data_IF_472859335808
#
_entry.id   IF_472859335808
#
_cell.length_a   1.000
_cell.length_b   1.000
_cell.length_c   1.000
_cell.angle_alpha   90.00
_cell.angle_beta   90.00
_cell.angle_gamma   90.00
#
_symmetry.space_group_name_H-M   'P 1'
#
loop_
_entity.id
_entity.type
_entity.pdbx_description
1 polymer ?
#
# COMPACT_ATOMS: atom_id res chain seq x y z
N UNK A 1 11.26 8.72 -22.51
CA UNK A 1 12.59 9.16 -21.86
C UNK A 1 12.16 7.82 -20.95
N UNK A 2 13.26 7.04 -20.88
CA UNK A 2 13.28 5.62 -20.23
C UNK A 2 13.73 6.23 -18.71
N UNK A 3 13.40 5.05 -17.47
CA UNK A 3 14.56 5.59 -15.94
C UNK A 3 14.90 4.31 -15.95
N UNK A 4 15.80 3.25 -16.67
CA UNK A 4 16.17 2.19 -16.45
C UNK A 4 17.97 2.29 -15.48
N UNK A 5 17.92 3.49 -15.85
CA UNK A 5 19.51 3.71 -15.10
C UNK A 5 19.13 3.58 -13.85
N UNK A 6 18.13 4.19 -13.66
CA UNK A 6 18.06 4.24 -11.83
C UNK A 6 17.78 2.73 -11.28
N UNK A 7 17.44 2.03 -12.00
CA UNK A 7 17.58 0.35 -11.51
C UNK A 7 18.57 -0.41 -11.96
N UNK A 8 19.74 0.26 -11.85
CA UNK A 8 20.85 -0.74 -12.89
C UNK A 8 21.48 -1.63 -12.37
N UNK A 9 21.63 -1.72 -11.16
CA UNK A 9 21.82 -2.81 -10.30
C UNK A 9 20.81 -3.63 -10.05
N UNK A 10 19.26 -3.81 -9.92
CA UNK A 10 18.23 -4.67 -10.12
C UNK A 10 18.44 -4.99 -11.66
N UNK A 11 18.48 -4.52 -12.51
CA UNK A 11 18.14 -4.69 -13.89
C UNK A 11 20.02 -5.73 -14.19
N UNK A 12 20.78 -5.36 -13.60
CA UNK A 12 21.80 -6.50 -13.77
C UNK A 12 21.75 -7.88 -13.53
N UNK A 13 21.26 -7.87 -12.53
CA UNK A 13 20.72 -9.40 -12.24
C UNK A 13 20.54 -10.65 -12.87
N UNK A 14 19.40 -9.94 -13.70
CA UNK A 14 18.82 -10.71 -14.95
C UNK A 14 18.68 -9.45 -16.16
N UNK A 15 19.18 -9.58 -16.79
CA UNK A 15 18.75 -8.41 -17.73
C UNK A 15 18.05 -9.01 -19.22
N UNK A 16 17.65 -9.95 -18.96
CA UNK A 16 16.77 -10.53 -19.79
C UNK A 16 15.21 -10.97 -19.51
N UNK A 17 15.07 -11.06 -18.06
CA UNK A 17 14.38 -11.19 -17.70
C UNK A 17 13.35 -9.78 -18.06
N UNK A 18 11.45 -9.75 -18.26
CA UNK A 18 10.66 -9.63 -17.97
C UNK A 18 9.87 -9.31 -17.10
N UNK A 19 9.94 -8.14 -16.05
CA UNK A 19 9.10 -8.10 -14.65
C UNK A 19 7.98 -7.70 -14.63
N UNK A 20 6.97 -7.86 -15.05
CA UNK A 20 5.35 -7.36 -15.12
C UNK A 20 4.87 -7.48 -13.68
N UNK A 21 5.62 -7.42 -12.40
CA UNK A 21 4.98 -7.62 -10.86
C UNK A 21 5.25 -6.56 -10.40
N UNK A 22 5.08 -4.93 -10.96
CA UNK A 22 5.64 -4.34 -9.80
C UNK A 22 4.91 -4.05 -8.75
N UNK A 23 3.19 -4.03 -8.91
CA UNK A 23 2.01 -4.20 -8.05
C UNK A 23 2.11 -5.15 -6.88
N UNK A 24 3.18 -6.07 -7.23
CA UNK A 24 3.51 -7.09 -5.89
C UNK A 24 4.52 -7.10 -5.72
N UNK A 25 5.32 -7.17 -6.23
CA UNK A 25 7.19 -6.76 -5.63
C UNK A 25 8.01 -5.91 -6.72
N UNK A 26 7.90 -4.71 -6.41
CA UNK A 26 8.46 -3.48 -7.15
C UNK A 26 10.44 -4.06 -7.51
N UNK A 27 10.91 -3.72 -8.38
CA UNK A 27 11.82 -3.24 -8.26
C UNK A 27 12.43 -2.47 -7.51
N UNK A 28 13.91 -2.39 -6.92
CA UNK A 28 14.07 -1.83 -5.99
C UNK A 28 15.31 -1.02 -6.68
N UNK A 29 15.55 0.38 -6.55
CA UNK A 29 16.20 1.60 -7.09
C UNK A 29 17.37 1.75 -6.64
N UNK A 30 18.70 1.43 -7.33
CA UNK A 30 20.06 2.15 -6.99
C UNK A 30 20.21 3.07 -5.73
N UNK A 31 19.35 3.82 -5.16
CA UNK A 31 18.94 5.14 -4.06
C UNK A 31 18.47 3.53 -2.70
N UNK A 32 17.80 2.99 -3.44
CA UNK A 32 17.38 1.73 -2.11
C UNK A 32 18.53 1.30 -1.92
N UNK A 33 19.60 0.40 -2.66
CA UNK A 33 20.43 -0.04 -2.24
C UNK A 33 21.49 0.98 -1.23
N UNK A 34 21.47 2.20 -1.25
CA UNK A 34 22.57 3.28 -1.05
C UNK A 34 21.80 3.61 0.25
N UNK A 35 20.73 3.66 0.49
CA UNK A 35 19.89 4.20 1.39
C UNK A 35 20.47 2.72 2.88
N UNK A 36 20.37 1.01 2.23
CA UNK A 36 20.76 0.07 2.91
C UNK A 36 21.98 0.09 3.59
N UNK A 37 23.29 0.70 2.60
CA UNK A 37 24.22 0.85 2.97
C UNK A 37 24.64 1.70 4.25
N UNK A 38 23.93 3.27 3.77
CA UNK A 38 23.90 4.19 4.69
C UNK A 38 23.33 4.03 5.82
N UNK A 39 22.66 3.42 6.49
CA UNK A 39 22.00 2.24 7.56
C UNK A 39 22.99 1.09 8.08
N UNK A 40 23.64 1.10 7.39
CA UNK A 40 24.52 0.14 8.15
C UNK A 40 25.46 0.40 9.08
N UNK A 41 26.47 1.18 7.71
CA UNK A 41 27.72 2.64 8.10
C UNK A 41 27.22 3.36 9.43
N UNK A 42 26.14 3.81 9.39
CA UNK A 42 25.22 4.57 10.52
C UNK A 42 25.50 4.18 11.69
N UNK A 43 24.88 2.96 12.21
CA UNK A 43 24.44 1.47 12.96
C UNK A 43 26.18 1.25 13.34
N UNK A 44 26.78 0.43 12.78
CA UNK A 44 28.15 0.72 12.96
C UNK A 44 28.88 1.94 13.85
N UNK A 45 28.81 2.70 13.68
CA UNK A 45 29.55 4.11 13.58
C UNK A 45 28.69 4.82 14.83
N UNK A 46 27.66 4.31 14.97
CA UNK A 46 26.80 5.30 16.10
C UNK A 46 26.67 4.35 17.21
N UNK A 47 26.58 3.01 17.15
CA UNK A 47 26.74 1.83 17.98
C UNK A 47 25.00 2.51 18.37
N UNK A 48 24.81 1.60 19.59
CA UNK A 48 23.56 2.53 20.62
C UNK A 48 22.82 3.96 20.34
N UNK A 49 24.04 5.16 19.62
CA UNK A 49 23.69 6.68 19.83
C UNK A 49 22.75 6.49 18.46
N UNK A 50 22.55 5.94 17.21
CA UNK A 50 21.61 5.75 16.15
C UNK A 50 20.78 6.04 16.21
N UNK A 51 20.15 5.87 17.59
CA UNK A 51 18.72 6.24 17.69
C UNK A 51 18.02 7.86 17.58
N UNK A 52 19.74 8.42 18.31
CA UNK A 52 19.19 9.69 18.21
C UNK A 52 19.31 10.37 16.85
N UNK A 53 20.29 9.83 16.24
CA UNK A 53 20.21 10.06 14.56
C UNK A 53 18.90 9.85 13.82
N UNK A 54 18.14 8.54 14.28
CA UNK A 54 17.00 8.03 13.75
C UNK A 54 15.85 8.69 13.90
N UNK A 55 15.77 9.24 15.40
CA UNK A 55 14.57 9.57 15.60
C UNK A 55 14.46 11.06 15.12
N UNK A 56 15.68 12.34 15.33
CA UNK A 56 15.98 13.34 14.46
C UNK A 56 16.32 13.31 13.20
N UNK A 57 16.16 13.05 12.68
CA UNK A 57 16.95 12.89 11.02
C UNK A 57 15.38 11.96 10.52
N UNK A 58 16.18 10.84 10.63
CA UNK A 58 15.44 9.78 9.63
C UNK A 58 13.68 9.62 9.43
N UNK A 59 13.32 9.36 10.79
CA UNK A 59 12.11 9.51 11.20
C UNK A 59 11.23 10.69 10.32
N UNK A 60 11.60 11.85 10.96
CA UNK A 60 11.16 13.21 10.63
C UNK A 60 11.25 13.28 8.89
N UNK A 61 11.87 12.81 8.51
CA UNK A 61 12.62 12.74 6.48
C UNK A 61 11.05 11.92 6.42
N UNK A 62 10.66 10.65 6.52
CA UNK A 62 9.88 10.26 5.92
C UNK A 62 8.95 10.59 6.20
N UNK A 63 8.41 10.78 7.43
CA UNK A 63 7.11 11.61 7.86
C UNK A 63 7.23 12.91 6.96
N UNK A 64 8.07 13.74 6.43
CA UNK A 64 7.39 14.87 5.73
C UNK A 64 7.64 14.35 4.01
N UNK A 65 8.01 13.20 3.92
CA UNK A 65 7.98 12.30 2.40
C UNK A 65 6.71 12.16 2.73
N UNK A 66 5.93 10.99 3.19
CA UNK A 66 4.83 10.39 3.32
C UNK A 66 3.85 11.69 3.52
N UNK A 67 3.84 12.88 4.28
CA UNK A 67 2.91 14.20 3.96
C UNK A 67 2.69 14.72 3.11
N UNK A 68 4.10 14.96 2.41
CA UNK A 68 4.12 15.62 0.76
C UNK A 68 3.33 15.21 0.15
N UNK A 69 3.56 13.77 0.04
CA UNK A 69 2.62 12.39 -0.65
C UNK A 69 1.28 12.23 -0.74
N UNK A 70 0.34 12.50 0.41
CA UNK A 70 -0.81 12.13 0.88
C UNK A 70 -1.93 13.93 0.87
N UNK A 71 -1.06 14.66 1.04
CA UNK A 71 -1.18 16.05 1.27
C UNK A 71 -1.91 16.32 2.46
N UNK A 72 -0.98 15.37 4.02
CA UNK A 72 -1.47 15.53 5.08
C UNK A 72 -1.02 16.63 5.66
N UNK A 73 -1.76 17.76 6.56
CA UNK A 73 -0.69 19.13 6.73
C UNK A 73 -0.38 18.90 7.96
N UNK A 74 0.06 17.71 8.84
CA UNK A 74 0.97 17.56 9.88
C UNK A 74 1.34 15.77 10.24
N UNK A 75 3.06 16.08 9.31
CA UNK A 75 3.56 14.93 9.62
C UNK A 75 3.93 14.37 10.95
N UNK A 76 3.72 14.66 12.21
CA UNK A 76 3.42 13.71 13.43
C UNK A 76 2.37 12.94 13.35
N UNK A 77 1.22 13.24 12.44
CA UNK A 77 0.56 11.89 12.50
C UNK A 77 0.85 10.70 11.71
N UNK A 78 1.90 10.63 11.52
CA UNK A 78 2.68 9.35 11.09
C UNK A 78 3.67 8.66 11.43
N UNK A 79 3.43 7.26 11.68
CA UNK A 79 4.09 6.33 12.38
C UNK A 79 4.27 5.10 11.68
N UNK A 80 5.58 4.73 11.88
CA UNK A 80 6.62 3.52 11.36
C UNK A 80 5.92 2.15 12.28
N UNK A 81 5.91 0.88 11.21
CA UNK A 81 6.09 -0.61 11.95
C UNK A 81 6.83 -1.00 11.07
N UNK A 82 6.79 -2.26 11.16
CA UNK A 82 7.68 -3.37 10.32
C UNK A 82 6.35 -3.73 8.90
N UNK A 83 4.83 -3.73 9.28
CA UNK A 83 3.86 -4.15 8.29
C UNK A 83 2.28 -3.07 8.79
N UNK A 84 1.59 -3.29 7.99
CA UNK A 84 0.53 -2.92 8.13
C UNK A 84 -0.52 -3.72 9.30
N UNK A 85 -0.37 -4.84 9.36
CA UNK A 85 -1.22 -5.73 10.06
C UNK A 85 -0.41 -5.63 11.77
N UNK A 86 0.16 -5.30 11.97
CA UNK A 86 0.79 -4.07 13.41
C UNK A 86 -0.43 -3.65 13.78
N UNK A 87 -0.37 -2.47 12.68
CA UNK A 87 -1.28 -1.23 13.28
C UNK A 87 -3.06 -1.30 13.21
N UNK A 88 -3.04 -2.57 12.55
CA UNK A 88 -4.83 -2.85 12.65
C UNK A 88 -4.65 -3.61 13.73
N UNK A 89 -3.76 -4.10 14.23
CA UNK A 89 -4.15 -4.79 15.81
C UNK A 89 -4.17 -3.53 16.70
N UNK A 90 -3.15 -2.91 16.86
CA UNK A 90 -2.91 -1.26 17.91
C UNK A 90 -4.33 -0.63 17.60
N UNK A 91 -5.19 -0.30 16.51
CA UNK A 91 -6.22 0.49 16.22
C UNK A 91 -7.17 -0.56 17.46
N UNK A 92 -7.57 -1.78 16.63
CA UNK A 92 -8.31 -2.51 16.83
C UNK A 92 -8.33 -2.61 18.83
N UNK A 93 -7.40 -2.66 19.18
CA UNK A 93 -7.39 -2.86 20.18
C UNK A 93 -7.51 -1.22 21.52
N UNK A 94 -7.41 -0.40 20.82
CA UNK A 94 -8.47 0.95 21.39
C UNK A 94 -9.39 0.57 21.14
N UNK A 95 -10.62 0.05 20.62
CA UNK A 95 -11.81 -0.25 21.24
C UNK A 95 -12.27 -1.45 21.74
N UNK A 96 -12.64 -0.21 23.07
CA UNK A 96 -13.13 -1.33 24.38
C UNK A 96 -14.70 -2.11 24.54
N UNK A 97 -15.27 -1.59 23.89
CA UNK A 97 -16.47 -2.45 23.66
C UNK A 97 -16.21 -3.41 22.88
N UNK A 98 -16.83 -4.55 23.47
CA UNK A 98 -16.92 -6.32 22.36
C UNK A 98 -18.21 -6.87 22.75
N UNK A 99 -18.27 -7.29 21.66
CA UNK A 99 -17.98 -7.38 19.94
C UNK A 99 -17.74 -6.04 19.07
N UNK A 100 -16.68 -6.02 18.60
CA UNK A 100 -16.25 -4.67 17.78
C UNK A 100 -17.35 -5.29 16.52
N UNK A 101 -17.95 -3.85 16.27
CA UNK A 101 -19.24 -4.16 14.89
C UNK A 101 -18.33 -3.71 13.88
N UNK A 102 -17.74 -4.27 12.62
CA UNK A 102 -16.99 -4.20 11.52
C UNK A 102 -17.80 -4.14 10.33
N UNK A 103 -17.70 -2.75 9.40
CA UNK A 103 -17.92 -3.02 8.22
C UNK A 103 -16.88 -2.98 7.17
N UNK A 104 -16.40 -4.01 6.46
CA UNK A 104 -15.63 -4.06 5.20
C UNK A 104 -16.04 -4.54 4.12
N UNK A 105 -15.27 -5.07 2.99
CA UNK A 105 -15.82 -6.25 2.18
C UNK A 105 -15.28 -7.03 1.99
N UNK A 106 -15.67 -8.13 1.07
CA UNK A 106 -15.28 -9.58 0.59
C UNK A 106 -14.23 -9.64 -0.33
N UNK A 107 -13.45 -7.85 -0.30
CA UNK A 107 -12.22 -7.78 -1.16
C UNK A 107 -10.81 -7.17 -0.49
N UNK A 108 -11.02 -7.67 0.51
CA UNK A 108 -10.14 -7.37 1.33
C UNK A 108 -8.50 -8.24 1.39
N UNK A 109 -7.84 -7.44 1.79
CA UNK A 109 -6.16 -8.02 1.64
C UNK A 109 -6.13 -9.26 2.99
N UNK A 110 -5.75 -10.57 2.35
CA UNK A 110 -5.71 -11.38 3.69
C UNK A 110 -5.22 -11.63 4.91
N UNK A 111 -4.01 -10.25 4.92
CA UNK A 111 -3.72 -10.19 6.39
C UNK A 111 -4.96 -9.32 7.22
N UNK A 112 -5.93 -8.81 6.41
CA UNK A 112 -6.54 -8.03 7.10
C UNK A 112 -8.25 -8.87 7.25
N UNK A 113 -8.89 -9.42 6.14
CA UNK A 113 -9.42 -10.74 5.97
C UNK A 113 -9.35 -11.69 7.40
N UNK A 114 -8.28 -12.52 7.13
CA UNK A 114 -7.58 -13.41 8.10
C UNK A 114 -7.94 -12.95 9.65
N UNK A 115 -7.40 -11.76 9.51
CA UNK A 115 -7.37 -11.33 10.95
C UNK A 115 -9.31 -11.06 11.85
N UNK A 116 -10.06 -9.94 10.78
CA UNK A 116 -11.20 -9.97 10.84
C UNK A 116 -11.95 -11.61 11.42
N UNK A 117 -11.83 -12.49 10.35
CA UNK A 117 -12.17 -13.84 10.19
C UNK A 117 -12.27 -14.59 11.61
N UNK A 118 -10.73 -14.48 12.28
CA UNK A 118 -10.24 -15.10 13.48
C UNK A 118 -11.00 -14.54 15.20
N UNK A 119 -11.24 -12.90 14.59
CA UNK A 119 -12.04 -12.19 15.74
C UNK A 119 -13.46 -12.58 15.81
N UNK A 120 -14.01 -12.61 14.39
CA UNK A 120 -15.31 -13.31 14.47
C UNK A 120 -15.55 -15.02 15.51
N UNK A 121 -14.66 -15.81 14.90
CA UNK A 121 -14.89 -17.13 15.80
C UNK A 121 -14.15 -16.54 17.39
N UNK A 122 -13.72 -16.14 17.11
CA UNK A 122 -13.36 -15.76 19.03
C UNK A 122 -14.51 -15.40 19.49
N UNK A 123 -15.39 -14.29 19.31
CA UNK A 123 -16.25 -13.73 19.32
C UNK A 123 -16.06 -12.09 19.45
N UNK A 124 -15.14 -11.95 19.72
CA UNK A 124 -14.09 -10.33 19.66
C UNK A 124 -14.82 -9.50 18.79
N UNK A 125 -15.24 -9.93 17.45
CA UNK A 125 -15.88 -8.56 16.38
C UNK A 125 -17.23 -9.73 15.75
N UNK A 126 -17.80 -8.70 15.49
CA UNK A 126 -19.30 -9.39 14.39
C UNK A 126 -19.17 -8.45 13.04
N UNK A 127 -18.65 -8.98 11.89
CA UNK A 127 -18.34 -8.62 10.58
C UNK A 127 -19.30 -8.38 9.33
N UNK A 128 -20.00 -7.04 9.15
CA UNK A 128 -20.52 -6.89 7.81
C UNK A 128 -19.61 -6.79 6.65
N UNK A 129 -20.01 -7.73 5.93
CA UNK A 129 -19.01 -7.78 4.30
C UNK A 129 -20.21 -7.59 3.47
N UNK A 130 -19.81 -5.80 2.59
CA UNK A 130 -20.38 -5.71 1.81
C UNK A 130 -19.59 -6.07 0.33
N UNK A 131 -20.55 -7.02 -0.88
CA UNK A 131 -19.59 -7.55 -1.67
C UNK A 131 -19.21 -6.41 -3.00
N UNK A 132 -18.03 -6.59 -3.15
CA UNK A 132 -17.17 -5.88 -4.32
C UNK A 132 -18.39 -5.65 -5.83
N UNK A 133 -19.07 -7.09 -5.90
CA UNK A 133 -19.81 -7.03 -7.13
C UNK A 133 -21.35 -6.63 -6.86
N UNK A 134 -21.97 -6.21 -8.36
CA UNK A 134 -21.29 -5.64 -9.48
C UNK A 134 -20.85 -4.04 -9.09
N UNK A 135 -19.65 -3.71 -9.47
CA UNK A 135 -18.63 -2.96 -8.60
C UNK A 135 -18.57 -1.14 -9.29
N UNK A 136 -20.00 -1.35 -10.17
CA UNK A 136 -20.24 -0.47 -11.06
C UNK A 136 -21.20 0.65 -9.70
N UNK A 137 -21.64 -0.01 -8.50
CA UNK A 137 -22.60 0.00 -7.40
C UNK A 137 -21.81 -0.04 -6.14
N UNK A 138 -20.83 0.04 -6.04
CA UNK A 138 -20.17 -0.73 -5.11
C UNK A 138 -19.85 0.66 -4.09
N UNK A 139 -19.38 1.46 -4.80
CA UNK A 139 -19.48 2.97 -3.57
C UNK A 139 -21.06 3.50 -3.02
N UNK A 140 -22.14 3.40 -3.88
CA UNK A 140 -23.05 3.65 -3.39
C UNK A 140 -23.59 2.67 -2.29
N UNK A 141 -23.29 1.53 -2.61
CA UNK A 141 -23.51 0.57 -1.63
C UNK A 141 -23.31 0.41 -0.33
N UNK A 142 -21.66 0.73 -0.32
CA UNK A 142 -20.91 1.03 1.13
C UNK A 142 -21.54 1.61 1.59
N UNK A 143 -21.29 3.08 0.97
CA UNK A 143 -21.76 4.22 1.73
C UNK A 143 -23.14 4.03 2.10
N UNK A 144 -24.12 3.37 1.49
CA UNK A 144 -25.54 3.37 2.10
C UNK A 144 -25.13 2.42 3.68
N UNK A 145 -24.71 0.97 3.11
CA UNK A 145 -24.12 0.44 4.48
C UNK A 145 -23.36 1.10 5.90
N UNK A 146 -22.49 2.04 5.54
CA UNK A 146 -22.06 2.94 6.39
C UNK A 146 -22.96 3.82 7.30
N UNK A 147 -23.79 4.33 6.42
CA UNK A 147 -24.42 5.42 6.81
C UNK A 147 -25.46 4.63 7.76
N UNK A 148 -26.19 3.31 7.35
CA UNK A 148 -27.62 3.12 8.27
C UNK A 148 -26.91 2.62 9.51
N UNK A 149 -25.31 2.63 9.78
CA UNK A 149 -24.82 2.78 11.14
C UNK A 149 -24.69 1.92 11.32
N UNK A 150 -24.50 1.36 13.18
CA UNK A 150 -24.32 0.07 13.80
C UNK A 150 -22.87 -0.14 13.84
N UNK A 151 -22.19 0.34 13.01
CA UNK A 151 -20.44 0.22 12.62
C UNK A 151 -19.43 0.68 13.63
N UNK A 152 -18.47 0.18 14.69
CA UNK A 152 -17.43 0.91 15.25
C UNK A 152 -16.70 1.57 14.60
N UNK A 153 -16.24 0.20 13.50
CA UNK A 153 -14.67 0.73 12.65
C UNK A 153 -15.09 0.24 11.21
N UNK A 154 -14.96 1.15 10.08
CA UNK A 154 -15.04 0.67 8.96
C UNK A 154 -13.70 0.58 8.37
N UNK A 155 -13.58 -0.64 7.02
CA UNK A 155 -11.89 -0.66 6.88
C UNK A 155 -12.26 -1.39 5.66
N UNK A 156 -11.88 -0.48 4.57
CA UNK A 156 -11.85 -0.68 3.04
C UNK A 156 -10.30 -0.15 2.26
N UNK A 157 -10.08 -1.08 1.18
CA UNK A 157 -9.03 -1.00 0.71
C UNK A 157 -9.43 0.12 0.16
N UNK A 158 -8.56 0.82 -0.66
CA UNK A 158 -8.39 2.32 -1.59
C UNK A 158 -8.28 1.26 -3.26
N UNK A 159 -7.39 0.69 -3.48
CA UNK A 159 -7.47 -0.04 -4.51
C UNK A 159 -7.37 -1.58 -3.86
N UNK A 160 -8.21 -1.98 -4.78
CA UNK A 160 -8.68 -3.48 -4.61
C UNK A 160 -7.41 -4.53 -5.33
N UNK A 161 -6.64 -5.71 -4.09
CA UNK A 161 -5.63 -5.84 -4.49
C UNK A 161 -5.60 -6.94 -5.87
N UNK A 162 -6.64 -7.69 -5.85
CA UNK A 162 -7.32 -9.29 -6.73
C UNK A 162 -7.27 -8.34 -8.50
N UNK A 163 -8.43 -7.00 -7.91
CA UNK A 163 -9.38 -6.95 -8.91
C UNK A 163 -8.87 -5.64 -9.74
N UNK A 164 -7.95 -4.32 -9.19
CA UNK A 164 -6.98 -3.37 -9.41
C UNK A 164 -8.31 -2.29 -9.47
N UNK A 165 -9.41 -2.05 -8.93
CA UNK A 165 -10.57 -1.39 -9.00
C UNK A 165 -10.39 -0.57 -7.68
N UNK A 166 -10.54 0.77 -7.94
CA UNK A 166 -10.35 1.79 -6.68
C UNK A 166 -11.49 2.35 -6.11
N UNK A 167 -11.46 2.75 -5.38
CA UNK A 167 -12.65 3.10 -4.47
C UNK A 167 -12.60 5.00 -4.84
N UNK A 168 -14.12 5.36 -4.83
CA UNK A 168 -14.40 6.69 -4.92
C UNK A 168 -14.62 7.26 -3.99
N UNK A 169 -15.39 6.69 -2.63
CA UNK A 169 -16.08 7.24 -1.52
C UNK A 169 -15.71 7.30 -0.21
N UNK A 170 -14.09 7.19 -0.38
CA UNK A 170 -13.29 8.04 0.95
C UNK A 170 -14.21 9.10 1.50
N UNK A 171 -14.25 10.45 0.94
CA UNK A 171 -14.64 11.65 1.66
C UNK A 171 -16.01 11.33 2.14
N UNK A 172 -17.25 10.27 1.63
CA UNK A 172 -18.29 9.97 2.15
C UNK A 172 -18.12 9.46 3.29
N UNK A 173 -17.20 8.38 3.42
CA UNK A 173 -16.99 7.49 4.58
C UNK A 173 -16.19 8.78 5.94
N UNK A 174 -15.05 9.79 5.65
CA UNK A 174 -14.51 10.10 6.44
C UNK A 174 -15.85 11.21 6.55
N UNK A 175 -16.55 11.73 6.31
CA UNK A 175 -17.60 12.26 6.80
C UNK A 175 -18.99 11.79 8.12
N UNK A 176 -18.27 10.21 8.23
CA UNK A 176 -19.40 9.41 9.22
C UNK A 176 -18.12 9.32 10.46
N UNK A 177 -16.70 9.56 10.39
CA UNK A 177 -16.01 8.95 11.44
C UNK A 177 -15.73 10.51 12.72
N UNK A 178 -15.90 9.43 13.61
CA UNK A 178 -15.57 10.39 14.70
C UNK A 178 -14.43 9.62 15.91
N UNK A 179 -14.05 10.11 16.71
CA UNK A 179 -13.65 10.08 17.58
C UNK A 179 -13.84 8.77 18.53
N UNK A 180 -15.12 9.15 18.91
CA UNK A 180 -15.96 7.93 19.50
C UNK A 180 -16.75 6.89 18.53
N UNK A 181 -16.34 7.19 17.42
CA UNK A 181 -16.91 6.00 16.08
C UNK A 181 -18.11 6.56 15.53
N UNK A 182 -18.21 5.74 13.74
CA UNK A 182 -17.36 4.91 13.66
C UNK A 182 -15.65 5.51 13.64
N UNK A 183 -14.75 4.59 13.58
CA UNK A 183 -13.31 4.98 12.81
C UNK A 183 -13.26 4.53 11.81
N UNK A 184 -12.98 5.21 10.75
CA UNK A 184 -12.39 4.61 9.24
C UNK A 184 -11.04 4.61 9.12
N UNK A 185 -11.08 3.37 8.42
CA UNK A 185 -9.67 2.94 7.92
C UNK A 185 -9.56 2.58 6.65
N UNK A 186 -8.75 3.51 5.83
CA UNK A 186 -8.40 2.75 4.57
C UNK A 186 -6.82 2.46 4.53
N UNK A 187 -6.92 1.30 4.26
CA UNK A 187 -5.88 0.28 3.49
C UNK A 187 -5.54 0.48 1.88
N UNK A 188 -4.54 2.08 1.72
CA UNK A 188 -3.81 2.60 0.72
C UNK A 188 -2.67 1.45 -0.32
N UNK A 189 -2.11 0.53 0.67
CA UNK A 189 -1.04 -0.55 0.35
C UNK A 189 -0.98 -0.25 -1.41
N UNK A 190 -1.79 -0.53 -2.56
CA UNK A 190 -2.08 -0.47 -3.67
C UNK A 190 -2.26 1.03 -3.96
N UNK A 191 -2.46 1.89 -3.31
CA UNK A 191 -2.54 3.34 -3.73
C UNK A 191 -1.50 4.30 -4.18
N UNK A 192 -0.95 4.11 -2.70
CA UNK A 192 -0.12 4.96 -2.27
C UNK A 192 1.47 4.82 -3.06
N UNK A 193 1.83 6.23 -3.58
CA UNK A 193 2.72 6.52 -4.82
C UNK A 193 2.51 5.22 -6.18
N UNK A 194 1.51 4.69 -6.09
CA UNK A 194 0.66 4.50 -7.41
C UNK A 194 -0.01 5.60 -8.00
N UNK A 195 -0.84 5.72 -7.38
CA UNK A 195 -2.17 6.58 -7.71
C UNK A 195 -2.04 8.13 -7.08
N UNK A 196 -2.05 9.16 -7.59
CA UNK A 196 -2.24 10.31 -7.09
C UNK A 196 -3.51 10.40 -6.18
N UNK A 197 -2.93 10.71 -4.17
CA UNK A 197 -3.18 10.61 -3.39
C UNK A 197 -3.54 11.58 -2.97
N UNK A 198 -4.87 12.55 -2.72
CA UNK A 198 -4.74 14.10 -1.43
C UNK A 198 -5.65 13.88 -0.59
N UNK A 199 -5.14 13.69 0.38
CA UNK A 199 -6.22 13.25 1.92
C UNK A 199 -6.51 14.50 2.80
N UNK A 200 -5.93 15.47 2.10
CA UNK A 200 -5.53 16.96 3.00
C UNK A 200 -7.28 17.30 3.61
N UNK A 201 -8.51 16.88 2.39
CA UNK A 201 -9.52 17.38 3.17
C UNK A 201 -10.27 16.56 4.37
N UNK A 202 -9.78 15.24 4.33
CA UNK A 202 -10.44 14.19 5.75
C UNK A 202 -9.09 13.65 6.48
N UNK A 203 -7.80 14.10 6.53
CA UNK A 203 -6.92 13.59 7.12
C UNK A 203 -6.84 13.95 8.87
N UNK A 204 -7.93 15.07 9.17
CA UNK A 204 -8.46 14.81 10.77
C UNK A 204 -9.06 13.80 10.71
N UNK A 205 -9.72 12.96 10.41
CA UNK A 205 -10.95 12.06 10.57
C UNK A 205 -10.82 10.43 10.02
N UNK A 206 -9.42 10.08 8.89
CA UNK A 206 -9.53 8.60 8.91
C UNK A 206 -8.10 8.21 9.40
N UNK A 207 -7.84 7.05 9.53
CA UNK A 207 -6.99 6.17 9.40
C UNK A 207 -6.56 5.76 8.15
N UNK A 208 -5.06 5.84 7.79
CA UNK A 208 -4.47 5.50 6.50
C UNK A 208 -3.44 4.91 6.52
N UNK A 209 -3.33 3.32 6.39
CA UNK A 209 -2.81 2.05 6.77
C UNK A 209 -1.94 2.21 4.99
N UNK A 210 -0.65 2.52 4.61
CA UNK A 210 0.20 1.99 3.84
C UNK A 210 2.06 0.58 4.17
N UNK A 211 2.54 1.08 2.94
CA UNK A 211 4.14 1.02 3.19
C UNK A 211 4.70 0.74 1.99
N UNK A 212 5.94 0.69 2.45
CA UNK A 212 7.30 0.37 0.94
C UNK A 212 7.34 -0.70 0.10
N UNK A 213 6.64 -1.61 0.61
CA UNK A 213 7.03 -3.07 -0.64
C UNK A 213 6.27 -2.92 -2.08
N UNK A 214 5.46 -2.10 -2.19
CA UNK A 214 4.84 -2.07 -3.71
C UNK A 214 5.63 -0.73 -4.08
N UNK A 215 4.96 0.24 -4.62
CA UNK A 215 5.16 1.46 -5.50
C UNK A 215 6.49 2.31 -4.75
N UNK A 216 5.93 2.32 -3.64
CA UNK A 216 7.03 2.99 -2.60
C UNK A 216 8.87 2.59 -2.90
N UNK A 217 8.26 1.19 -3.89
CA UNK A 217 9.98 0.77 -4.32
C UNK A 217 11.12 0.57 -3.26
N UNK A 218 10.43 0.12 -1.64
CA UNK A 218 11.81 0.25 -0.80
C UNK A 218 11.79 -1.08 0.34
N UNK A 219 11.03 -2.08 -0.59
CA UNK A 219 10.73 -3.30 0.12
C UNK A 219 10.13 -3.33 1.37
N UNK A 220 9.73 -4.75 2.04
CA UNK A 220 9.61 -4.59 3.47
C UNK A 220 10.20 -3.93 4.51
N UNK A 221 9.66 -3.87 5.36
CA UNK A 221 9.86 -2.91 6.84
C UNK A 221 9.45 -1.62 6.85
N UNK A 222 9.11 -1.07 5.86
CA UNK A 222 8.65 0.16 5.87
C UNK A 222 6.91 0.49 5.92
N UNK A 223 6.10 0.00 6.84
CA UNK A 223 5.36 0.13 6.80
C UNK A 223 4.36 1.60 7.53
N UNK A 224 3.69 2.22 7.61
CA UNK A 224 3.50 3.53 7.84
C UNK A 224 1.99 3.08 7.95
N UNK A 225 1.23 4.00 9.46
CA UNK A 225 0.14 4.40 9.46
C UNK A 225 0.39 6.22 10.00
N UNK A 226 -0.62 6.51 9.08
CA UNK A 226 -1.15 7.96 9.57
C UNK A 226 -2.66 7.94 10.50
N UNK A 227 -2.73 8.51 11.67
CA UNK A 227 -3.47 8.53 12.58
C UNK A 227 -4.09 9.95 13.08
N UNK A 228 -5.07 10.16 12.97
CA UNK A 228 -6.17 11.51 13.34
C UNK A 228 -5.77 11.86 14.37
N UNK A 229 -5.61 12.97 14.77
CA UNK A 229 -5.85 13.01 16.53
C UNK A 229 -7.11 13.35 16.95
N UNK A 230 -7.23 13.10 18.33
CA UNK A 230 -8.36 12.39 19.62
C UNK A 230 -8.64 11.17 19.04
N UNK A 231 -8.35 10.64 17.89
CA UNK A 231 -8.93 9.01 17.70
C UNK A 231 -7.66 8.25 18.38
N UNK A 232 -8.13 7.04 19.07
CA UNK A 232 -7.80 5.77 19.33
C UNK A 232 -6.74 6.38 20.96
N UNK A 233 -6.99 6.85 21.54
CA UNK A 233 -5.63 7.77 22.26
C UNK A 233 -5.00 6.59 23.13
N UNK A 234 -5.52 5.74 23.31
CA UNK A 234 -4.91 4.70 24.30
C UNK A 234 -5.05 3.26 23.77
N UNK A 235 -4.56 2.90 22.77
CA UNK A 235 -4.47 1.49 22.38
C UNK A 235 -4.13 0.86 23.18
N UNK A 236 -4.45 -0.36 23.58
CA UNK A 236 -4.12 -1.74 24.53
C UNK A 236 -2.47 -2.14 23.94
N UNK A 237 -2.97 -2.63 22.96
CA UNK A 237 -1.24 -3.24 22.54
C UNK A 237 -0.72 -2.03 21.91
N UNK A 238 0.21 -1.80 23.15
CA UNK A 238 1.34 -0.64 22.65
C UNK A 238 3.28 -1.56 23.38
N UNK A 239 3.72 -0.20 23.11
CA UNK A 239 5.48 -0.51 23.45
C UNK A 239 6.07 0.34 23.96
N UNK A 240 7.36 0.73 24.05
CA UNK A 240 7.64 1.58 25.03
C UNK A 240 8.18 2.50 24.20
N UNK A 241 8.16 2.75 23.02
CA UNK A 241 8.28 3.91 22.10
C UNK A 241 7.28 4.99 21.60
N UNK A 242 5.97 3.98 22.70
CA UNK A 242 4.79 4.48 22.46
C UNK A 242 4.82 6.17 23.63
N UNK A 243 5.73 6.17 24.34
CA UNK A 243 6.08 7.38 25.66
C UNK A 243 8.03 7.26 25.57
N UNK A 244 8.71 7.38 24.29
CA UNK A 244 9.72 7.34 24.33
C UNK A 244 10.04 8.85 25.00
N UNK A 245 10.80 8.97 25.71
CA UNK A 245 11.04 10.71 26.99
C UNK A 245 10.64 10.37 27.80
N UNK A 246 9.51 9.60 28.56
CA UNK A 246 9.21 9.72 29.57
C UNK A 246 9.04 8.13 30.20
N UNK A 247 9.98 7.56 30.06
CA UNK A 247 9.91 6.07 30.58
C UNK A 247 10.91 6.47 31.76
N UNK A 248 11.10 7.36 32.35
CA UNK A 248 11.22 7.35 34.13
C UNK A 248 10.56 7.98 35.01
N UNK A 249 9.51 8.89 34.18
CA UNK A 249 8.31 8.78 35.25
C UNK A 249 7.90 8.63 36.21
N UNK A 250 7.49 9.08 37.13
CA UNK A 250 6.43 8.52 38.55
C UNK A 250 5.39 7.31 37.83
N UNK A 251 5.31 6.09 38.36
CA UNK A 251 4.37 5.12 37.76
C UNK A 251 3.18 5.96 37.89
N UNK A 252 2.31 6.10 37.53
CA UNK A 252 0.91 6.82 37.50
C UNK A 252 0.18 5.60 36.57
N UNK A 253 0.50 4.84 35.79
CA UNK A 253 0.26 3.80 34.77
C UNK A 253 0.27 4.80 33.63
N UNK A 254 0.24 3.69 32.80
CA UNK A 254 0.49 3.91 30.79
C UNK A 254 0.65 5.34 30.10
N UNK A 255 1.76 6.28 30.11
CA UNK A 255 1.02 7.09 29.35
C UNK A 255 1.53 6.83 27.53
N UNK A 256 1.02 8.06 26.84
CA UNK A 256 0.82 7.76 25.89
C UNK A 256 1.46 9.03 25.23
N UNK A 257 2.29 8.77 24.24
CA UNK A 257 2.18 10.50 23.11
C UNK A 257 0.73 11.31 22.44
N UNK A 258 0.64 12.14 22.61
CA UNK A 258 -0.40 12.80 22.23
C UNK A 258 -0.61 12.66 20.30
N UNK A 259 0.26 13.17 19.57
CA UNK A 259 0.51 12.20 18.54
C UNK A 259 0.25 11.04 17.91
N UNK A 260 0.31 10.92 16.73
CA UNK A 260 0.53 9.51 16.15
C UNK A 260 1.59 8.56 16.72
N UNK A 261 2.37 8.96 17.54
CA UNK A 261 3.62 8.20 18.24
C UNK A 261 3.13 7.29 19.16
N UNK A 262 1.65 7.58 19.68
CA UNK A 262 1.01 6.97 20.55
C UNK A 262 0.93 5.51 20.14
N UNK A 263 0.85 4.54 18.93
CA UNK A 263 1.06 3.95 17.90
C UNK A 263 1.89 3.25 17.43
N UNK A 264 3.46 4.11 18.53
CA UNK A 264 4.94 3.12 18.55
C UNK A 264 4.54 1.83 19.15
N UNK A 265 5.33 0.98 18.67
CA UNK A 265 5.57 -0.52 19.14
C UNK A 265 6.71 -0.60 20.04
N UNK A 266 7.71 -1.81 20.33
CA UNK A 266 9.11 -1.56 20.43
C UNK A 266 10.01 -1.57 19.27
N UNK A 267 11.55 -1.58 19.92
CA UNK A 267 12.51 -1.63 19.23
C UNK A 267 12.10 -2.13 17.48
N UNK A 268 12.42 -1.28 16.96
CA UNK A 268 12.02 -2.20 15.08
C UNK A 268 13.27 -1.76 14.25
N UNK A 269 13.22 -2.48 13.16
CA UNK A 269 14.33 -1.79 12.23
C UNK A 269 14.37 -0.75 11.13
N UNK A 270 15.04 -0.02 11.77
CA UNK A 270 15.36 1.59 10.85
C UNK A 270 15.73 1.94 9.73
N UNK A 271 15.98 0.53 9.01
CA UNK A 271 16.93 0.50 7.80
C UNK A 271 16.09 0.93 6.23
N UNK A 272 14.38 0.37 6.63
CA UNK A 272 13.30 0.40 5.64
C UNK A 272 13.20 1.76 5.36
N UNK A 273 13.16 2.74 6.50
CA UNK A 273 13.23 4.28 6.56
C UNK A 273 13.96 4.81 5.74
N UNK A 274 15.54 4.21 5.89
CA UNK A 274 16.75 4.63 5.24
C UNK A 274 16.40 4.77 3.54
N UNK A 275 16.16 3.66 2.91
CA UNK A 275 15.76 3.18 1.97
C UNK A 275 14.79 4.21 1.04
N UNK A 276 13.16 4.08 2.17
CA UNK A 276 12.52 4.82 1.75
C UNK A 276 13.15 6.26 1.17
N UNK A 277 13.46 7.03 2.21
CA UNK A 277 14.08 8.27 2.31
C UNK A 277 15.07 8.47 0.77
N UNK A 278 15.81 7.35 0.87
CA UNK A 278 16.83 7.85 -0.33
C UNK A 278 15.95 7.52 -1.62
N UNK A 279 15.05 7.03 -1.64
CA UNK A 279 13.82 6.58 -2.61
C UNK A 279 13.03 8.12 -3.46
N UNK A 280 12.82 8.53 -1.99
CA UNK A 280 12.00 9.97 -2.37
C UNK A 280 12.97 11.12 -2.73
N UNK A 281 14.36 11.20 -2.32
CA UNK A 281 15.24 12.10 -2.82
C UNK A 281 15.51 11.73 -4.44
N UNK A 282 15.53 10.95 -4.69
CA UNK A 282 15.98 10.28 -5.77
C UNK A 282 15.10 10.70 -6.64
N UNK A 283 13.63 10.58 -6.36
CA UNK A 283 12.41 10.48 -7.45
C UNK A 283 12.48 12.59 -7.66
N UNK A 284 12.91 13.07 -6.79
CA UNK A 284 12.94 14.54 -6.23
C UNK A 284 14.17 14.96 -6.90
N UNK A 285 15.49 14.99 -7.05
CA UNK A 285 15.66 15.04 -7.74
C UNK A 285 15.98 15.04 -9.39
N UNK A 286 14.81 13.66 -10.16
CA UNK A 286 14.81 13.35 -11.40
C UNK A 286 13.25 14.29 -11.18
N UNK A 287 12.77 14.59 -11.04
CA UNK A 287 11.47 16.10 -10.77
C UNK A 287 10.28 14.63 -11.21
N UNK A 288 10.47 13.23 -10.86
CA UNK A 288 9.59 12.39 -10.57
C UNK A 288 8.44 12.47 -9.30
N UNK A 289 7.29 12.72 -9.82
CA UNK A 289 6.35 12.48 -9.46
C UNK A 289 5.12 11.48 -9.40
N UNK A 290 4.39 11.11 -8.35
CA UNK A 290 3.40 9.77 -8.71
C UNK A 290 2.31 10.27 -9.85
N UNK A 291 2.11 11.38 -10.20
CA UNK A 291 1.42 11.33 -11.20
C UNK A 291 2.35 11.39 -12.32
N UNK A 292 3.38 11.07 -12.36
CA UNK A 292 4.24 11.46 -14.02
C UNK A 292 4.64 9.73 -14.53
N UNK A 293 5.16 9.14 -12.45
CA UNK A 293 4.78 7.67 -12.76
C UNK A 293 3.73 6.66 -12.95
N UNK A 294 2.31 7.16 -12.27
CA UNK A 294 1.20 6.80 -12.93
C UNK A 294 1.15 7.30 -14.13
N UNK A 295 1.54 7.94 -14.88
CA UNK A 295 1.18 8.28 -16.17
C UNK A 295 1.69 7.25 -17.38
N UNK A 296 3.25 7.34 -17.04
CA UNK A 296 4.24 6.51 -17.37
C UNK A 296 3.43 5.13 -17.40
N UNK A 297 3.15 4.73 -16.40
CA UNK A 297 2.43 2.53 -16.22
C UNK A 297 1.75 2.95 -16.77
N UNK A 298 0.28 3.73 -17.47
CA UNK A 298 -0.55 4.00 -18.12
C UNK A 298 -0.52 3.87 -19.09
N UNK A 299 0.51 4.99 -19.69
CA UNK A 299 0.84 4.05 -21.44
C UNK A 299 1.30 2.67 -21.29
N UNK A 300 1.82 2.05 -20.91
CA UNK A 300 2.14 1.29 -20.86
C UNK A 300 1.62 -0.29 -20.74
N UNK A 301 0.76 0.30 -19.39
CA UNK A 301 -0.41 -0.93 -19.56
C UNK A 301 -1.43 -0.87 -20.37
N UNK A 302 -1.79 0.66 -21.43
CA UNK A 302 -2.83 0.60 -22.37
C UNK A 302 -2.12 -0.20 -23.72
N UNK A 303 -0.89 -0.02 -24.26
CA UNK A 303 -0.25 -0.23 -25.24
C UNK A 303 -0.51 -2.16 -25.03
N UNK A 304 -0.13 -2.78 -23.63
CA UNK A 304 -0.73 -4.11 -23.57
C UNK A 304 -2.20 -4.43 -23.50
N UNK A 305 -2.76 -3.90 -23.05
CA UNK A 305 -4.12 -3.81 -23.35
C UNK A 305 -4.86 -4.02 -24.77
N UNK A 306 -4.56 -2.26 -25.52
CA UNK A 306 -4.59 -2.68 -27.09
C UNK A 306 -4.66 -4.34 -27.42
N UNK A 307 -3.11 -4.66 -27.63
CA UNK A 307 -2.56 -5.67 -28.21
C UNK A 307 -3.29 -7.31 -27.58
N UNK A 308 -4.01 -7.14 -26.37
CA UNK A 308 -4.94 -7.85 -25.58
C UNK A 308 -6.68 -7.69 -26.91
N UNK A 309 -6.63 -6.84 -26.68
CA UNK A 309 -8.12 -6.34 -27.86
C UNK A 309 -7.96 -6.66 -28.92
N UNK A 310 -6.54 -6.32 -29.69
CA UNK A 310 -6.25 -6.74 -30.85
C UNK A 310 -6.10 -8.24 -31.26
N UNK A 311 -6.16 -9.45 -30.24
CA UNK A 311 -5.38 -10.69 -30.45
C UNK A 311 -4.16 -10.97 -30.98
N UNK A 312 -3.07 -9.86 -30.21
CA UNK A 312 -1.90 -10.10 -30.90
C UNK A 312 -1.20 -11.18 -29.57
N UNK A 313 -1.81 -11.51 -28.67
CA UNK A 313 -1.53 -12.10 -27.08
C UNK A 313 -1.84 -13.20 -27.21
N UNK A 314 -2.89 -13.79 -28.46
CA UNK A 314 -3.30 -15.36 -28.11
C UNK A 314 -4.46 -15.60 -27.31
N UNK A 315 -4.74 -16.73 -26.70
CA UNK A 315 -5.85 -17.42 -25.79
C UNK A 315 -5.32 -16.09 -24.71
N UNK A 316 -4.90 -15.54 -24.33
CA UNK A 316 -4.45 -14.66 -23.13
C UNK A 316 -5.79 -13.37 -23.60
N UNK A 317 -5.81 -12.90 -24.70
CA UNK A 317 -6.91 -11.74 -25.06
C UNK A 317 -7.74 -12.16 -24.99
N UNK A 318 -8.37 -13.34 -24.51
CA UNK A 318 -9.90 -14.06 -23.94
C UNK A 318 -10.46 -13.81 -22.84
N UNK A 319 -9.44 -13.73 -21.76
CA UNK A 319 -9.40 -13.16 -20.66
C UNK A 319 -10.11 -11.93 -20.41
N UNK A 320 -10.85 -11.63 -19.15
CA UNK A 320 -11.72 -10.65 -18.99
C UNK A 320 -10.94 -9.49 -18.41
N UNK A 321 -10.88 -8.48 -18.89
CA UNK A 321 -10.19 -7.04 -18.05
C UNK A 321 -11.01 -6.74 -17.06
N UNK A 322 -10.59 -7.24 -15.36
CA UNK A 322 -11.52 -6.84 -14.21
C UNK A 322 -11.33 -4.92 -13.99
N UNK A 323 -10.47 -3.94 -14.43
CA UNK A 323 -10.25 -3.07 -14.48
C UNK A 323 -9.45 -2.05 -15.57
N UNK A 324 -10.66 -2.19 -16.63
CA UNK A 324 -10.23 -1.93 -18.01
C UNK A 324 -9.69 -0.22 -18.23
N UNK A 325 -8.65 -0.09 -19.26
CA UNK A 325 -8.24 1.27 -19.30
C UNK A 325 -9.10 2.03 -20.17
N UNK A 326 -10.01 2.81 -19.50
CA UNK A 326 -10.59 3.88 -20.44
C UNK A 326 -11.99 4.31 -19.57
N UNK A 327 -12.36 5.32 -19.36
CA UNK A 327 -13.15 5.55 -18.81
C UNK A 327 -12.53 7.16 -17.77
N UNK A 328 -13.70 7.70 -18.04
CA UNK A 328 -13.49 9.03 -17.09
C UNK A 328 -12.79 9.21 -16.14
N UNK A 329 -11.00 9.33 -15.99
CA UNK A 329 -10.29 9.40 -14.87
C UNK A 329 -10.35 8.91 -13.71
N UNK A 330 -11.18 7.66 -13.56
CA UNK A 330 -11.34 6.93 -12.48
C UNK A 330 -10.10 6.91 -12.42
N UNK A 331 -9.84 6.59 -11.01
CA UNK A 331 -9.11 6.53 -10.05
C UNK A 331 -8.49 4.57 -10.01
N UNK A 332 -7.23 4.17 -10.42
CA UNK A 332 -7.36 2.27 -10.79
C UNK A 332 -5.56 1.89 -10.66
N UNK A 333 -5.65 0.68 -9.86
CA UNK A 333 -4.21 0.33 -10.30
C UNK A 333 -3.63 0.61 -11.44
N UNK A 334 -2.07 0.63 -10.94
CA UNK A 334 -1.03 0.72 -12.00
C UNK A 334 -0.40 -1.11 -12.79
N UNK A 335 -1.55 -1.93 -12.60
CA UNK A 335 -1.62 -3.02 -12.94
C UNK A 335 -2.85 -3.58 -13.81
N UNK A 336 -3.05 -4.72 -15.04
CA UNK A 336 -4.08 -4.97 -15.38
C UNK A 336 -4.27 -6.56 -14.87
N UNK A 337 -5.32 -6.16 -14.40
CA UNK A 337 -6.12 -7.77 -14.10
C UNK A 337 -6.62 -8.40 -14.62
N UNK A 338 -6.75 -10.11 -15.39
CA UNK A 338 -7.11 -10.46 -16.37
C UNK A 338 -7.49 -11.53 -15.60
N UNK A 339 -8.46 -12.04 -15.83
CA UNK A 339 -10.02 -13.19 -15.26
C UNK A 339 -9.86 -13.98 -16.08
N UNK A 340 -9.25 -15.41 -15.81
CA UNK A 340 -9.31 -16.74 -16.15
C UNK A 340 -9.26 -17.79 -16.02
N UNK A 341 -10.15 -19.26 -16.32
CA UNK A 341 -9.28 -20.30 -15.78
C UNK A 341 -8.14 -20.80 -15.33
N UNK A 342 -7.66 -20.58 -17.02
CA UNK A 342 -6.03 -21.36 -16.82
C UNK A 342 -5.09 -20.32 -16.24
N UNK A 343 -5.16 -18.89 -15.63
CA UNK A 343 -4.18 -17.71 -15.37
C UNK A 343 -3.25 -18.64 -14.89
N UNK A 344 -3.64 -19.45 -13.65
CA UNK A 344 -2.22 -20.11 -12.84
C UNK A 344 -1.51 -21.08 -14.17
N UNK A 345 -2.00 -21.45 -15.20
CA UNK A 345 -1.09 -22.26 -16.20
C UNK A 345 -0.45 -21.46 -16.70
N UNK A 346 -1.30 -20.35 -17.05
CA UNK A 346 -0.30 -19.13 -17.66
C UNK A 346 0.69 -18.25 -17.14
N UNK A 347 0.54 -18.09 -15.86
CA UNK A 347 1.96 -17.37 -15.13
C UNK A 347 2.57 -18.36 -15.02
N UNK A 348 2.60 -19.76 -14.92
CA UNK A 348 3.43 -20.86 -15.16
C UNK A 348 4.70 -20.76 -16.40
N UNK A 349 3.60 -20.58 -17.77
CA UNK A 349 4.13 -21.06 -18.81
C UNK A 349 5.33 -19.52 -19.10
N UNK A 350 4.24 -18.22 -18.56
CA UNK A 350 5.39 -16.74 -19.13
C UNK A 350 6.72 -17.30 -17.63
N UNK A 351 6.69 -17.37 -17.14
CA UNK A 351 7.73 -17.62 -15.48
C UNK A 351 8.71 -18.31 -16.20
N UNK A 352 8.41 -19.35 -17.05
CA UNK A 352 9.12 -20.25 -17.67
C UNK A 352 9.74 -19.32 -18.99
N UNK A 353 9.40 -18.48 -19.47
CA UNK A 353 10.01 -17.78 -20.69
C UNK A 353 10.44 -16.23 -20.01
N UNK A 354 11.15 -16.57 -18.67
CA UNK A 354 11.81 -15.43 -17.74
C UNK A 354 10.74 -14.23 -18.03
N UNK A 355 9.49 -13.78 -17.94
CA UNK A 355 8.67 -13.28 -17.46
C UNK A 355 7.48 -13.10 -16.26
N UNK A 356 8.08 -12.10 -15.11
CA UNK A 356 7.54 -12.45 -13.86
C UNK A 356 6.38 -11.27 -14.16
N UNK A 357 5.32 -12.53 -13.36
CA UNK A 357 3.62 -11.75 -13.39
C UNK A 357 3.27 -12.46 -12.22
N UNK A 358 2.06 -11.99 -11.48
CA UNK A 358 1.36 -12.57 -10.14
C UNK A 358 0.28 -12.95 -10.34
N UNK A 359 -0.66 -13.79 -10.15
CA UNK A 359 -1.56 -14.15 -10.03
C UNK A 359 -2.30 -14.63 -8.53
N UNK A 360 -3.44 -14.38 -8.39
CA UNK A 360 -4.58 -15.02 -7.36
C UNK A 360 -5.59 -15.93 -7.84
N UNK A 361 -5.87 -16.63 -7.80
CA UNK A 361 -6.99 -17.72 -7.77
C UNK A 361 -7.20 -17.30 -9.25
N UNK A 362 -7.68 -16.96 -9.82
CA UNK A 362 -7.95 -16.71 -11.34
C UNK A 362 -8.21 -15.83 -11.73
N UNK A 363 -7.10 -15.13 -11.30
CA UNK A 363 -6.41 -13.52 -12.13
C UNK A 363 -4.95 -13.42 -12.18
N UNK A 364 -4.90 -13.05 -13.65
CA UNK A 364 -3.67 -13.23 -13.56
C UNK A 364 -3.44 -11.55 -13.94
N UNK A 365 -2.06 -10.65 -13.10
CA UNK A 365 -2.33 -9.41 -12.66
C UNK A 365 -0.29 -9.37 -13.34
N UNK A 366 -1.24 -8.12 -14.35
CA UNK A 366 0.51 -7.55 -15.37
C UNK A 366 0.67 -5.99 -14.43
N UNK A 367 2.08 -6.13 -14.19
CA UNK A 367 1.79 -4.84 -13.17
C UNK A 367 3.08 -4.18 -14.22
N UNK A 368 3.00 -2.82 -14.13
CA UNK A 368 3.70 -1.58 -14.42
C UNK A 368 4.30 -0.83 -13.62
N UNK A 369 6.08 -0.54 -13.79
CA UNK A 369 6.96 0.26 -13.14
C UNK A 369 7.68 1.16 -14.16
N UNK A 370 8.20 2.14 -13.06
CA UNK A 370 8.97 3.24 -13.59
C UNK A 370 10.31 2.22 -14.47
N UNK A 371 11.11 1.31 -14.32
CA UNK A 371 11.98 0.68 -15.11
C UNK A 371 11.60 -0.08 -16.03
N UNK A 372 10.25 -0.07 -16.75
CA UNK A 372 9.88 -0.60 -17.92
C UNK A 372 9.69 0.51 -19.22
N UNK A 373 9.93 0.09 -20.16
CA UNK A 373 9.47 0.77 -21.67
C UNK A 373 8.56 0.12 -22.37
N UNK A 374 8.86 0.83 -23.69
CA UNK A 374 7.59 0.41 -24.66
C UNK A 374 8.07 -0.69 -25.43
N UNK A 375 9.58 -1.10 -25.46
CA UNK A 375 10.38 -1.94 -25.86
C UNK A 375 10.27 -3.17 -25.13
N UNK A 376 10.05 -3.13 -23.64
CA UNK A 376 9.64 -4.14 -22.58
C UNK A 376 8.40 -5.02 -23.08
N UNK A 377 7.24 -4.24 -23.51
CA UNK A 377 5.86 -4.23 -23.88
C UNK A 377 5.70 -4.91 -24.61
N UNK A 378 6.31 -4.64 -25.49
CA UNK A 378 6.46 -4.87 -27.17
C UNK A 378 7.10 -6.71 -27.07
N UNK A 379 8.02 -6.66 -26.16
CA UNK A 379 8.57 -8.16 -26.10
C UNK A 379 7.93 -8.90 -25.49
N UNK A 380 6.75 -8.58 -24.28
CA UNK A 380 6.05 -9.27 -23.38
C UNK A 380 5.18 -9.47 -24.73
N UNK A 381 4.41 -8.82 -25.47
CA UNK A 381 3.31 -9.13 -26.37
C UNK A 381 4.13 -9.96 -27.46
N UNK A 382 5.09 -10.24 -27.76
CA UNK A 382 6.46 -11.05 -28.79
C UNK A 382 5.45 -12.44 -27.88
N UNK A 383 6.59 -12.52 -26.48
CA UNK A 383 6.13 -13.63 -25.57
C UNK A 383 5.08 -14.46 -25.81
N UNK A 384 4.12 -13.49 -25.52
CA UNK A 384 2.77 -13.61 -25.20
C UNK A 384 2.11 -14.68 -26.60
N UNK A 385 2.56 -14.41 -27.92
CA UNK A 385 2.09 -14.38 -29.16
C UNK A 385 2.36 -15.64 -29.50
N UNK A 386 3.77 -16.11 -28.96
CA UNK A 386 4.23 -17.40 -29.02
C UNK A 386 3.82 -18.14 -28.34
N UNK A 387 3.56 -18.22 -26.77
CA UNK A 387 3.20 -19.04 -25.71
C UNK A 387 1.70 -19.31 -26.35
N UNK A 388 0.85 -18.11 -26.52
CA UNK A 388 -0.68 -18.09 -26.34
C UNK A 388 -1.21 -18.56 -27.46
#
# INVERSE_FOLDING_TARGET
MTHKHLFSRALALDPERLHFAAHSHHLWPDASFDGQVRAWVEANHFADRKWDLVFADVVPEAQKHISKELGLPDPETVVFAPNTHDFLIRIFSGWETKPVRILTTDGEFHAFRRQAERWEESGEAVVTRVSLEPFETFDERFTAAAQGGGHDVIVVSQVFFKTGQAIGCIDDLAALAKPEGPWVIVDGYHGFMATPTDLSAVADRIFYVSGGYKYAMTGEGAGFLHAPHGFCERPVVTGWFAEFGNLMGPPEGVQYRADAGRFWGATFESTPLYRFNGVRRMLDEQGLTTADISAHADRLSARFAQALAAGECGDLGEAVVLNPIGGDNAPRARFLALKHPNAQAWRARLLDANVVTDVRDDVIRFGFGLYQTEEDVERLIAVCKRLF
#
